data_IF_818158208112
#
_entry.id   IF_818158208112
#
_cell.length_a   1.000
_cell.length_b   1.000
_cell.length_c   1.000
_cell.angle_alpha   90.00
_cell.angle_beta   90.00
_cell.angle_gamma   90.00
#
_symmetry.space_group_name_H-M   'P 1'
#
loop_
_entity.id
_entity.type
_entity.pdbx_description
1 polymer ?
#
# COMPACT_ATOMS: atom_id res chain seq x y z
N UNK A 1 17.51 -14.35 -6.61
CA UNK A 1 16.44 -12.62 -6.42
C UNK A 1 15.94 -12.49 -4.53
N UNK A 2 16.23 -11.63 -4.10
CA UNK A 2 16.37 -10.93 -3.35
C UNK A 2 15.03 -9.55 -3.21
N UNK A 3 13.65 -10.24 -2.41
CA UNK A 3 12.67 -9.24 -2.01
C UNK A 3 12.88 -8.43 -0.83
N UNK A 4 12.91 -6.67 -0.79
CA UNK A 4 12.73 -6.53 0.65
C UNK A 4 11.45 -5.61 0.62
N UNK A 5 10.83 -6.78 1.73
CA UNK A 5 9.64 -5.87 2.74
C UNK A 5 9.89 -5.31 3.72
N UNK A 6 8.77 -4.02 3.33
CA UNK A 6 8.98 -3.07 4.57
C UNK A 6 7.55 -3.29 4.82
N UNK A 7 7.61 -2.73 6.48
CA UNK A 7 6.37 -3.03 7.38
C UNK A 7 6.59 -1.49 7.89
N UNK A 8 5.68 -0.63 8.17
CA UNK A 8 5.51 0.85 9.05
C UNK A 8 4.75 0.34 9.49
N UNK A 9 4.87 0.82 10.82
CA UNK A 9 4.01 0.86 12.41
C UNK A 9 3.84 1.82 12.83
N UNK A 10 3.23 2.03 13.87
CA UNK A 10 3.42 3.13 14.99
C UNK A 10 1.67 2.73 15.78
N UNK A 11 1.79 2.03 17.00
CA UNK A 11 0.87 1.73 18.25
C UNK A 11 0.34 1.09 17.45
N UNK A 12 0.84 -0.44 17.02
CA UNK A 12 -0.21 -1.23 16.75
C UNK A 12 0.01 -2.98 17.22
N UNK A 13 -0.05 -2.51 18.51
CA UNK A 13 0.48 -4.05 19.28
C UNK A 13 -0.35 -4.85 19.12
N UNK A 14 -1.57 -4.81 18.63
CA UNK A 14 -2.73 -5.86 18.27
C UNK A 14 -2.32 -6.43 16.69
N UNK A 15 -1.56 -5.95 16.14
CA UNK A 15 -2.33 -6.65 14.77
C UNK A 15 -0.29 -7.18 14.15
N UNK A 16 0.29 -6.26 14.88
CA UNK A 16 2.26 -6.05 14.04
C UNK A 16 2.89 -7.77 14.03
N UNK A 17 2.08 -8.73 14.52
CA UNK A 17 2.58 -9.67 15.32
C UNK A 17 1.94 -10.46 13.82
N UNK A 18 0.88 -10.48 13.41
CA UNK A 18 0.33 -11.03 12.51
C UNK A 18 0.82 -11.24 10.88
N UNK A 19 1.41 -9.71 10.92
CA UNK A 19 2.15 -9.16 9.77
C UNK A 19 3.42 -9.81 9.86
N UNK A 20 4.17 -9.92 10.70
CA UNK A 20 5.51 -10.51 11.30
C UNK A 20 5.31 -11.77 10.33
N UNK A 21 4.86 -12.29 11.49
CA UNK A 21 4.71 -13.96 10.69
C UNK A 21 4.43 -14.17 9.54
N UNK A 22 3.26 -13.88 8.57
CA UNK A 22 3.16 -13.90 7.42
C UNK A 22 4.49 -13.57 6.30
N UNK A 23 5.53 -12.59 6.87
CA UNK A 23 6.60 -12.61 6.10
C UNK A 23 7.34 -13.21 6.16
N UNK A 24 8.08 -13.50 7.64
CA UNK A 24 9.13 -14.91 8.16
C UNK A 24 8.83 -15.75 7.57
N UNK A 25 7.35 -16.30 7.32
CA UNK A 25 6.55 -17.68 7.06
C UNK A 25 6.81 -18.00 5.54
N UNK A 26 7.51 -17.07 4.33
CA UNK A 26 7.34 -17.03 3.26
C UNK A 26 8.79 -18.02 3.01
N UNK A 27 8.68 -18.61 1.77
CA UNK A 27 9.53 -19.96 1.39
C UNK A 27 9.97 -20.01 0.10
N UNK A 28 11.07 -20.02 -0.28
CA UNK A 28 11.52 -20.15 -1.61
C UNK A 28 12.02 -18.91 -2.49
N UNK A 29 12.13 -18.09 -1.56
CA UNK A 29 12.69 -16.99 -2.10
C UNK A 29 13.49 -15.82 -0.78
N UNK A 30 14.76 -15.13 -1.24
CA UNK A 30 15.18 -14.70 -0.01
C UNK A 30 14.14 -13.34 -0.16
N UNK A 31 14.50 -13.09 1.48
CA UNK A 31 13.90 -11.77 2.07
C UNK A 31 14.74 -11.25 2.54
N UNK A 32 14.85 -9.53 2.78
CA UNK A 32 15.55 -8.60 3.51
C UNK A 32 14.09 -7.85 3.91
N UNK A 33 14.41 -8.33 5.44
CA UNK A 33 12.87 -7.85 6.32
C UNK A 33 12.68 -6.44 6.90
N UNK A 34 12.34 -5.21 6.57
CA UNK A 34 13.32 -4.12 6.77
C UNK A 34 11.41 -3.50 8.07
N UNK A 35 11.41 -3.41 8.56
CA UNK A 35 10.65 -2.97 10.14
C UNK A 35 10.48 -1.25 9.91
N UNK A 36 9.86 -0.42 9.78
CA UNK A 36 9.82 1.18 10.50
C UNK A 36 8.90 1.21 11.43
N UNK A 37 9.15 1.45 12.72
CA UNK A 37 8.31 2.13 13.69
C UNK A 37 8.37 3.36 13.77
N UNK A 38 7.18 4.36 13.71
CA UNK A 38 7.29 5.07 13.61
C UNK A 38 7.73 5.97 15.55
N UNK A 39 7.93 5.23 16.42
CA UNK A 39 8.02 5.83 17.75
C UNK A 39 6.72 5.31 18.78
N UNK A 40 6.49 3.92 18.74
CA UNK A 40 5.71 3.22 19.03
C UNK A 40 5.95 3.22 20.93
N UNK A 41 4.85 3.03 21.89
CA UNK A 41 4.88 3.27 23.25
C UNK A 41 3.42 2.42 23.41
N UNK A 42 2.90 1.21 23.06
CA UNK A 42 2.26 0.72 23.35
C UNK A 42 2.65 -0.72 23.20
N UNK A 43 3.94 -1.21 23.57
CA UNK A 43 4.12 -2.37 23.23
C UNK A 43 4.24 -2.97 21.89
N UNK A 44 4.35 -2.12 21.01
CA UNK A 44 4.19 -2.70 19.45
C UNK A 44 6.61 -3.57 19.39
N UNK A 45 7.05 -2.18 20.21
CA UNK A 45 8.20 -2.85 19.79
C UNK A 45 8.85 -3.97 20.84
N UNK A 46 8.19 -4.03 22.04
CA UNK A 46 8.25 -4.90 22.60
C UNK A 46 8.05 -6.76 21.76
N UNK A 47 7.08 -6.72 21.25
CA UNK A 47 6.92 -7.55 20.14
C UNK A 47 7.79 -7.76 19.00
N UNK A 48 7.67 -6.99 18.41
CA UNK A 48 9.02 -6.59 17.51
C UNK A 48 9.89 -7.27 17.67
N UNK A 49 10.50 -7.22 19.11
CA UNK A 49 11.80 -7.81 19.57
C UNK A 49 11.62 -9.13 19.30
N UNK A 50 10.55 -9.61 19.60
CA UNK A 50 10.44 -11.03 19.76
C UNK A 50 11.30 -12.01 18.28
N UNK A 51 11.26 -11.25 17.46
CA UNK A 51 11.64 -11.70 16.00
C UNK A 51 12.71 -10.87 15.35
N UNK A 52 13.77 -10.12 16.38
CA UNK A 52 14.65 -9.62 15.64
C UNK A 52 15.75 -10.33 14.98
N UNK A 53 15.85 -11.42 14.96
CA UNK A 53 17.10 -12.53 14.19
C UNK A 53 16.41 -12.95 13.01
N UNK A 54 14.96 -12.49 12.58
CA UNK A 54 14.28 -12.78 11.23
C UNK A 54 14.05 -11.15 10.54
N UNK A 55 14.65 -10.17 11.36
CA UNK A 55 14.64 -8.99 10.80
C UNK A 55 15.68 -8.21 10.45
N UNK A 56 15.76 -7.93 9.29
CA UNK A 56 16.47 -7.22 8.43
C UNK A 56 17.64 -5.90 8.95
N UNK A 57 16.50 -5.37 9.09
CA UNK A 57 16.61 -3.89 9.85
C UNK A 57 15.60 -3.77 10.70
N UNK A 58 15.93 -3.08 12.12
CA UNK A 58 14.34 -2.36 12.41
C UNK A 58 15.05 -0.99 12.53
N UNK A 59 13.81 0.06 12.37
CA UNK A 59 14.30 1.72 12.24
C UNK A 59 12.73 1.92 13.51
N UNK A 60 13.42 2.40 14.45
CA UNK A 60 12.83 2.92 15.60
C UNK A 60 13.11 4.75 15.65
N UNK A 61 11.88 5.62 14.93
CA UNK A 61 11.95 7.40 15.23
C UNK A 61 10.84 7.21 14.94
N UNK A 62 10.74 9.00 15.47
CA UNK A 62 9.37 9.56 15.14
C UNK A 62 9.34 9.57 13.54
N UNK A 63 8.18 9.33 12.90
CA UNK A 63 7.98 10.02 11.26
C UNK A 63 6.54 11.08 11.68
N UNK A 64 6.97 10.98 9.68
CA UNK A 64 5.95 12.29 9.33
C UNK A 64 4.61 11.40 8.51
N UNK A 65 4.03 10.33 9.57
CA UNK A 65 2.67 9.84 8.23
C UNK A 65 3.87 8.20 8.04
N UNK A 66 2.73 7.31 7.07
CA UNK A 66 3.00 5.74 6.55
C UNK A 66 3.74 5.95 5.59
N UNK A 67 3.94 7.16 4.94
CA UNK A 67 4.45 7.98 3.61
C UNK A 67 6.41 7.47 3.88
N UNK A 68 6.40 8.61 5.07
CA UNK A 68 7.62 8.81 5.57
C UNK A 68 8.72 7.74 5.92
N UNK A 69 7.24 6.54 7.38
CA UNK A 69 7.97 5.37 7.29
C UNK A 69 8.35 4.80 6.09
N UNK A 70 7.64 4.29 4.98
CA UNK A 70 7.70 3.66 3.61
C UNK A 70 9.12 4.14 3.07
N UNK A 71 9.34 5.62 3.12
CA UNK A 71 10.37 6.07 2.39
C UNK A 71 11.67 5.94 3.21
N UNK A 72 11.73 5.95 4.47
CA UNK A 72 12.99 5.34 5.26
C UNK A 72 13.41 4.05 5.13
N UNK A 73 12.17 3.10 4.71
CA UNK A 73 12.47 2.00 4.31
C UNK A 73 12.84 1.49 2.78
N UNK A 74 12.08 2.43 2.18
CA UNK A 74 13.08 2.40 0.81
C UNK A 74 14.44 2.61 0.84
N UNK A 75 15.38 4.08 1.58
CA UNK A 75 16.37 4.62 1.49
C UNK A 75 17.43 3.12 1.74
N UNK A 76 17.17 1.98 2.88
CA UNK A 76 18.00 1.00 3.44
C UNK A 76 17.67 -0.12 2.75
N UNK A 77 16.49 -0.41 2.06
CA UNK A 77 16.38 -1.34 1.06
C UNK A 77 17.15 -1.73 0.15
N UNK A 78 17.72 -2.71 -0.19
CA UNK A 78 18.50 -3.97 -1.25
C UNK A 78 18.35 -4.44 -2.39
N UNK A 79 16.71 -5.03 -1.89
CA UNK A 79 16.21 -6.12 -2.74
C UNK A 79 16.11 -5.53 -4.49
N UNK A 80 15.96 -6.54 -5.29
CA UNK A 80 15.73 -6.37 -6.63
C UNK A 80 14.53 -5.96 -6.58
N UNK A 81 13.26 -6.14 -5.76
CA UNK A 81 12.25 -5.75 -5.67
C UNK A 81 11.89 -5.29 -4.67
N UNK A 82 11.07 -4.46 -4.07
CA UNK A 82 10.62 -3.62 -2.70
C UNK A 82 9.50 -4.01 -2.94
N UNK A 83 8.44 -4.08 -1.51
CA UNK A 83 7.22 -4.52 -1.32
C UNK A 83 6.65 -3.95 -0.24
N UNK A 84 5.67 -3.22 0.05
CA UNK A 84 5.02 -2.82 1.16
C UNK A 84 3.28 -3.95 1.87
N UNK A 85 4.05 -3.79 3.13
CA UNK A 85 3.17 -4.67 3.76
C UNK A 85 3.38 -3.89 4.92
N UNK A 86 1.96 -2.74 5.10
CA UNK A 86 2.17 -2.10 6.87
C UNK A 86 1.63 -3.30 7.84
N UNK A 87 1.62 -2.26 8.94
CA UNK A 87 1.34 -3.41 10.59
C UNK A 87 -0.25 -3.72 10.32
N UNK A 88 -0.86 -4.67 10.46
CA UNK A 88 -2.55 -5.30 10.15
C UNK A 88 -2.74 -5.63 8.86
N UNK A 89 -1.69 -5.98 7.70
CA UNK A 89 -1.78 -6.37 6.60
C UNK A 89 -1.16 -7.91 6.44
N UNK A 90 -1.62 -8.89 5.64
CA UNK A 90 -0.50 -9.99 5.97
C UNK A 90 -1.09 -10.86 4.56
N UNK A 91 0.37 -11.10 4.49
CA UNK A 91 0.75 -12.30 2.92
C UNK A 91 -0.34 -13.70 3.12
N UNK A 92 -1.18 -14.03 2.11
CA UNK A 92 -2.37 -15.01 2.46
C UNK A 92 -1.27 -16.58 2.30
N UNK A 93 -0.21 -16.68 2.15
CA UNK A 93 0.26 -17.81 2.26
C UNK A 93 1.40 -18.00 2.16
N UNK A 94 2.22 -19.10 2.62
CA UNK A 94 3.71 -19.05 2.98
C UNK A 94 4.84 -19.26 1.58
N UNK A 95 4.38 -19.52 0.20
CA UNK A 95 4.71 -19.58 -1.26
C UNK A 95 4.48 -18.21 -1.95
N UNK A 96 3.39 -16.98 -1.69
CA UNK A 96 2.80 -16.53 -2.36
C UNK A 96 4.14 -15.54 -2.87
N UNK A 97 5.18 -14.91 -2.40
CA UNK A 97 6.31 -14.39 -2.76
C UNK A 97 6.88 -14.63 -3.89
N UNK A 98 6.84 -15.91 -3.56
CA UNK A 98 7.82 -17.15 -4.94
C UNK A 98 6.94 -17.59 -6.18
N UNK A 99 5.40 -17.64 -5.86
CA UNK A 99 4.68 -17.83 -7.05
C UNK A 99 4.50 -16.44 -8.02
N UNK A 100 4.90 -15.57 -7.74
CA UNK A 100 4.49 -14.01 -8.14
C UNK A 100 5.57 -14.88 -9.44
N UNK A 101 6.70 -15.72 -9.12
CA UNK A 101 7.45 -15.85 -10.44
C UNK A 101 8.54 -14.19 -10.96
N UNK A 102 8.89 -13.29 -9.78
CA UNK A 102 9.34 -12.29 -10.33
C UNK A 102 10.71 -12.03 -10.64
N UNK A 103 11.31 -13.30 -10.65
CA UNK A 103 13.63 -13.50 -11.42
C UNK A 103 12.74 -13.27 -13.00
N UNK A 104 11.45 -13.46 -13.43
CA UNK A 104 10.97 -14.04 -14.72
C UNK A 104 10.67 -12.50 -15.17
N UNK A 105 10.52 -11.49 -14.15
CA UNK A 105 10.25 -10.06 -14.58
C UNK A 105 11.15 -9.30 -14.82
N UNK A 106 12.54 -9.10 -13.99
CA UNK A 106 13.15 -8.44 -13.67
C UNK A 106 13.53 -7.66 -14.64
N UNK A 107 14.14 -8.10 -15.51
CA UNK A 107 14.60 -7.36 -16.73
C UNK A 107 13.76 -6.41 -17.64
N UNK A 108 12.14 -6.69 -17.24
CA UNK A 108 11.36 -5.71 -18.04
C UNK A 108 11.46 -4.36 -17.12
N UNK A 109 11.95 -4.44 -16.20
CA UNK A 109 11.86 -2.94 -15.21
C UNK A 109 10.33 -2.86 -15.20
N UNK A 110 9.85 -3.73 -14.97
CA UNK A 110 7.99 -3.11 -14.50
C UNK A 110 7.55 -3.17 -13.12
N UNK A 111 6.66 -2.28 -12.61
CA UNK A 111 5.48 -2.67 -11.68
C UNK A 111 4.87 -3.91 -11.98
N UNK A 112 5.44 -4.76 -10.91
CA UNK A 112 4.37 -6.56 -10.86
C UNK A 112 2.97 -6.42 -9.61
N UNK A 113 1.83 -6.41 -10.07
CA UNK A 113 0.73 -6.40 -9.56
C UNK A 113 -0.10 -7.38 -9.73
N UNK A 114 -1.21 -7.69 -8.23
CA UNK A 114 -2.06 -8.92 -8.03
C UNK A 114 -3.26 -8.41 -7.44
N UNK A 115 -4.79 -9.28 -7.02
CA UNK A 115 -5.18 -9.08 -6.54
C UNK A 115 -4.94 -9.10 -4.77
N UNK A 116 -6.02 -8.66 -4.16
CA UNK A 116 -6.29 -8.92 -2.92
C UNK A 116 -7.37 -9.16 -2.12
N UNK A 117 -7.25 -9.46 -0.84
CA UNK A 117 -8.46 -9.64 -0.08
C UNK A 117 -8.87 -8.85 1.04
N UNK A 118 -10.13 -7.76 0.76
CA UNK A 118 -10.04 -6.77 1.99
C UNK A 118 -11.15 -7.34 2.70
N UNK A 119 -10.91 -6.83 4.02
CA UNK A 119 -11.47 -7.33 4.65
C UNK A 119 -13.04 -6.38 5.29
N UNK A 120 -13.87 -6.07 5.79
CA UNK A 120 -14.65 -4.99 5.97
C UNK A 120 -15.24 -5.47 6.88
N UNK A 121 -14.75 -5.31 8.41
CA UNK A 121 -15.55 -6.36 9.50
C UNK A 121 -15.33 -7.79 9.27
N UNK A 122 -16.22 -8.58 9.82
CA UNK A 122 -16.17 -10.02 9.43
C UNK A 122 -16.74 -10.62 7.96
N UNK A 123 -17.02 -9.69 6.80
CA UNK A 123 -16.80 -10.22 5.39
C UNK A 123 -15.61 -9.84 4.50
N UNK A 124 -15.37 -10.33 4.12
CA UNK A 124 -13.95 -10.70 3.36
C UNK A 124 -14.69 -10.81 1.85
N UNK A 125 -13.74 -9.82 0.87
CA UNK A 125 -14.04 -9.69 -0.10
C UNK A 125 -12.60 -9.24 -1.26
N UNK A 126 -13.03 -10.75 -2.26
CA UNK A 126 -11.46 -10.77 -3.46
C UNK A 126 -11.54 -9.03 -4.29
N UNK A 127 -10.96 -8.59 -4.15
CA UNK A 127 -10.63 -7.63 -4.79
C UNK A 127 -9.87 -7.75 -6.41
N UNK A 128 -9.98 -7.68 -7.25
CA UNK A 128 -9.42 -7.51 -8.84
C UNK A 128 -9.19 -5.84 -9.08
N UNK A 129 -7.74 -6.01 -9.01
CA UNK A 129 -7.33 -4.58 -9.51
C UNK A 129 -8.51 -3.89 -10.66
N UNK A 130 -8.73 -3.02 -11.15
CA UNK A 130 -9.10 -2.05 -12.40
C UNK A 130 -8.60 -0.66 -12.64
N UNK A 131 -7.36 -1.05 -12.91
CA UNK A 131 -6.49 0.00 -13.27
C UNK A 131 -7.08 0.97 -14.66
N UNK A 132 -7.00 1.99 -14.21
CA UNK A 132 -7.00 2.98 -15.68
C UNK A 132 -6.22 3.51 -16.05
N UNK A 133 -5.13 3.13 -17.03
CA UNK A 133 -3.86 4.01 -17.46
C UNK A 133 -4.36 4.79 -18.68
N UNK A 134 -5.04 5.54 -17.98
CA UNK A 134 -5.94 6.50 -19.66
C UNK A 134 -6.76 7.26 -18.87
N UNK A 135 -7.59 8.63 -19.85
CA UNK A 135 -7.74 9.77 -19.36
C UNK A 135 -8.85 9.46 -17.80
N UNK A 136 -9.47 7.99 -18.20
CA UNK A 136 -10.66 8.04 -16.78
C UNK A 136 -9.53 8.16 -15.23
N UNK A 137 -8.62 7.53 -15.27
CA UNK A 137 -7.41 7.32 -14.32
C UNK A 137 -7.59 8.93 -13.17
N UNK A 138 -7.86 9.89 -14.24
CA UNK A 138 -8.07 11.65 -13.63
C UNK A 138 -9.24 11.53 -12.86
N UNK A 139 -10.03 10.45 -12.75
CA UNK A 139 -11.43 10.24 -11.88
C UNK A 139 -11.63 9.18 -10.84
N UNK A 140 -10.95 8.69 -11.27
CA UNK A 140 -10.90 7.04 -10.46
C UNK A 140 -9.71 6.51 -9.39
N UNK A 141 -8.81 7.21 -9.54
CA UNK A 141 -7.68 6.63 -9.23
C UNK A 141 -6.68 5.79 -9.75
N UNK A 142 -5.46 4.99 -9.58
CA UNK A 142 -5.14 4.17 -10.22
C UNK A 142 -5.73 2.71 -9.89
N UNK A 143 -6.45 2.61 -9.08
CA UNK A 143 -7.32 1.09 -8.97
C UNK A 143 -6.20 -0.31 -8.80
N UNK A 144 -5.63 0.33 -7.94
CA UNK A 144 -4.32 -0.70 -7.64
C UNK A 144 -4.23 -0.73 -5.96
N UNK A 145 -4.11 -2.01 -5.19
CA UNK A 145 -3.60 -1.34 -3.88
C UNK A 145 -2.01 -1.73 -3.84
N UNK A 146 -1.79 -0.35 -2.90
CA UNK A 146 -0.24 -0.98 -2.80
C UNK A 146 0.25 -2.04 -2.46
N UNK A 147 -0.51 -2.59 -1.37
CA UNK A 147 -0.51 -4.22 -0.86
C UNK A 147 -0.61 -5.05 -1.85
N UNK A 148 -0.88 -4.79 -3.31
CA UNK A 148 -0.81 -5.70 -4.70
C UNK A 148 0.84 -5.62 -5.54
N UNK A 149 1.40 -4.47 -4.77
CA UNK A 149 2.37 -3.78 -5.97
C UNK A 149 3.60 -4.11 -5.27
N UNK A 150 4.39 -4.67 -6.31
CA UNK A 150 6.15 -4.74 -6.26
C UNK A 150 6.78 -4.02 -7.44
N UNK A 151 7.67 -2.90 -6.52
CA UNK A 151 8.40 -1.80 -7.65
C UNK A 151 9.84 -3.15 -7.44
N UNK A 152 10.10 -2.26 -9.03
CA UNK A 152 11.76 -2.95 -8.95
C UNK A 152 12.54 -1.57 -8.01
N UNK A 153 13.28 -2.19 -7.53
CA UNK A 153 14.27 -1.68 -6.14
C UNK A 153 14.78 -1.06 -6.83
N UNK A 154 15.19 -0.24 -7.77
CA UNK A 154 16.25 0.76 -8.36
C UNK A 154 15.25 1.50 -8.52
N UNK A 155 13.96 1.34 -9.72
CA UNK A 155 13.00 2.57 -9.40
C UNK A 155 12.48 3.15 -8.18
N UNK A 156 12.35 2.55 -7.28
CA UNK A 156 11.41 3.14 -6.62
C UNK A 156 12.61 3.57 -5.11
N UNK A 157 13.52 3.33 -5.40
CA UNK A 157 14.91 4.20 -5.01
C UNK A 157 15.31 5.39 -5.37
N UNK A 158 15.21 5.47 -6.66
CA UNK A 158 14.80 6.75 -7.38
C UNK A 158 13.54 7.74 -7.57
N UNK A 159 12.59 6.77 -7.13
CA UNK A 159 11.04 7.60 -6.96
C UNK A 159 10.68 7.24 -5.84
N UNK A 160 10.36 8.26 -5.03
CA UNK A 160 10.31 7.75 -3.53
C UNK A 160 8.84 8.50 -3.50
N UNK A 161 7.98 8.11 -2.27
CA UNK A 161 6.95 8.76 -2.52
C UNK A 161 6.70 10.43 -1.75
N UNK A 162 5.94 11.51 -2.29
CA UNK A 162 5.87 13.11 -1.94
C UNK A 162 5.42 12.92 -0.36
N UNK A 163 5.99 13.27 -0.14
CA UNK A 163 5.57 13.49 1.60
C UNK A 163 4.61 14.75 1.39
N UNK A 164 4.47 15.80 0.59
CA UNK A 164 3.04 16.51 0.87
C UNK A 164 1.86 16.27 0.19
N UNK A 165 1.83 14.84 0.36
CA UNK A 165 -0.08 14.08 0.31
C UNK A 165 0.62 13.15 1.38
N UNK A 166 -1.08 13.25 2.46
CA UNK A 166 -0.72 12.08 3.23
C UNK A 166 -1.87 11.14 3.06
N UNK A 167 -2.59 11.38 1.92
CA UNK A 167 -3.35 9.75 1.86
C UNK A 167 -3.57 9.74 0.29
N UNK A 168 -3.14 10.21 -0.29
CA UNK A 168 -2.68 10.19 -1.78
C UNK A 168 -1.15 9.70 -2.89
N UNK A 169 -0.38 9.82 -2.03
CA UNK A 169 0.84 9.39 -2.20
C UNK A 169 1.40 8.14 -3.02
N UNK A 170 0.30 7.18 -2.83
CA UNK A 170 0.52 5.84 -3.71
C UNK A 170 0.25 6.61 -4.72
N UNK A 171 -0.92 6.60 -5.27
CA UNK A 171 -1.93 7.39 -5.64
C UNK A 171 -0.70 8.23 -6.94
N UNK A 172 0.01 8.69 -6.12
CA UNK A 172 0.95 9.93 -6.68
C UNK A 172 1.96 9.95 -7.69
N UNK A 173 2.63 8.01 -6.97
CA UNK A 173 4.04 7.99 -6.58
C UNK A 173 3.81 6.84 -8.50
N UNK A 174 2.41 6.17 -8.17
CA UNK A 174 1.85 5.59 -9.17
C UNK A 174 1.56 5.98 -11.01
N UNK A 175 1.13 7.87 -10.55
CA UNK A 175 0.95 8.42 -11.85
C UNK A 175 2.06 8.48 -11.87
N UNK A 176 2.35 9.20 -11.08
CA UNK A 176 4.87 10.10 -11.79
C UNK A 176 5.07 8.47 -12.59
N UNK A 177 4.87 7.68 -12.14
CA UNK A 177 5.85 6.51 -12.86
C UNK A 177 5.08 5.90 -13.88
N UNK A 178 3.83 5.80 -13.98
CA UNK A 178 3.24 5.51 -15.31
C UNK A 178 3.60 6.86 -16.30
N UNK A 179 3.40 8.16 -16.34
CA UNK A 179 3.77 9.19 -16.75
C UNK A 179 5.16 8.76 -17.52
N UNK A 180 6.17 8.62 -16.94
CA UNK A 180 7.60 8.09 -17.37
C UNK A 180 7.35 6.82 -18.00
N UNK A 181 6.47 6.85 -18.25
CA UNK A 181 6.51 4.78 -19.30
C UNK A 181 6.95 3.82 -18.20
N UNK A 182 6.64 3.94 -17.35
CA UNK A 182 6.97 2.75 -16.46
C UNK A 182 5.89 1.45 -16.53
N UNK A 183 5.86 0.20 -17.00
CA UNK A 183 4.88 -0.49 -17.25
C UNK A 183 4.01 -1.35 -16.00
N UNK A 184 3.31 -1.31 -16.35
CA UNK A 184 2.29 -2.14 -15.13
C UNK A 184 1.85 -3.69 -15.58
N UNK A 185 2.53 -4.73 -14.52
CA UNK A 185 2.06 -5.97 -15.26
C UNK A 185 1.29 -6.80 -14.64
N UNK A 186 -0.21 -7.01 -14.33
CA UNK A 186 -1.04 -7.50 -13.85
C UNK A 186 -0.67 -9.02 -13.87
N UNK A 187 -0.50 -9.89 -12.94
CA UNK A 187 -1.00 -11.29 -12.26
C UNK A 187 -2.08 -11.40 -11.24
N UNK A 188 -2.54 -12.71 -12.06
CA UNK A 188 -4.24 -12.87 -11.17
C UNK A 188 -4.08 -14.15 -10.27
N UNK A 189 -2.82 -13.48 -9.33
CA UNK A 189 -2.63 -14.29 -7.73
C UNK A 189 -3.37 -12.88 -6.60
N UNK A 190 -3.88 -13.75 -5.89
CA UNK A 190 -4.11 -13.03 -4.65
C UNK A 190 -2.94 -13.39 -3.62
N UNK A 191 -2.23 -11.79 -3.41
CA UNK A 191 -1.06 -11.14 -2.56
C UNK A 191 -1.58 -11.61 -1.20
N UNK A 192 -2.26 -10.36 -1.04
CA UNK A 192 -2.53 -10.07 0.74
C UNK A 192 -3.69 -9.65 1.01
N UNK A 193 -4.09 -9.60 2.25
CA UNK A 193 -5.53 -9.34 3.08
C UNK A 193 -4.91 -8.06 4.06
N UNK A 194 -6.03 -7.37 3.68
CA UNK A 194 -5.60 -5.99 4.37
C UNK A 194 -7.35 -6.20 4.99
N UNK A 195 -7.33 -5.04 6.26
CA UNK A 195 -8.37 -4.27 6.96
C UNK A 195 -8.85 -2.99 6.02
N UNK A 196 -9.48 -2.89 5.29
CA UNK A 196 -10.67 -1.56 4.74
C UNK A 196 -10.66 -0.23 6.07
N UNK A 197 -11.56 -1.07 7.60
CA UNK A 197 -11.73 -0.43 7.97
C UNK A 197 -10.50 0.72 8.91
N UNK A 198 -9.69 0.03 8.96
CA UNK A 198 -8.25 0.95 9.59
C UNK A 198 -7.68 1.47 8.83
N UNK A 199 -7.68 1.96 7.22
CA UNK A 199 -7.19 2.80 6.38
C UNK A 199 -7.39 4.42 6.48
N UNK A 200 -6.55 5.14 6.68
CA UNK A 200 -6.72 6.45 6.38
C UNK A 200 -7.92 6.66 5.56
N UNK A 201 -7.26 6.39 4.02
CA UNK A 201 -8.52 6.87 2.57
C UNK A 201 -9.86 5.86 2.91
N UNK A 202 -10.26 5.28 3.69
CA UNK A 202 -11.41 4.99 4.14
C UNK A 202 -12.01 5.37 5.27
N UNK A 203 -11.53 6.02 5.74
CA UNK A 203 -12.33 6.93 6.80
C UNK A 203 -13.08 8.21 5.87
N UNK A 204 -14.52 8.02 6.55
CA UNK A 204 -15.57 8.58 5.57
C UNK A 204 -15.65 10.01 5.51
N UNK A 205 -14.84 10.55 7.17
CA UNK A 205 -14.62 12.08 7.61
C UNK A 205 -13.76 12.69 6.24
N UNK A 206 -12.74 11.78 5.64
CA UNK A 206 -11.45 12.05 5.07
C UNK A 206 -11.41 12.08 3.41
N UNK A 207 -12.88 11.58 3.15
CA UNK A 207 -13.34 11.86 1.78
C UNK A 207 -13.07 12.81 1.20
N UNK A 208 -13.40 14.13 1.66
CA UNK A 208 -12.79 15.42 0.63
C UNK A 208 -11.14 15.78 0.52
N UNK A 209 -10.50 15.45 1.36
CA UNK A 209 -9.32 15.17 1.38
C UNK A 209 -9.06 14.25 0.60
N UNK A 210 -9.76 12.85 0.53
CA UNK A 210 -9.15 11.97 -0.49
C UNK A 210 -8.79 12.71 -2.07
N UNK A 211 -10.47 13.52 -2.55
CA UNK A 211 -10.59 14.06 -3.93
C UNK A 211 -9.73 14.85 -4.39
N UNK A 212 -8.99 16.18 -2.73
CA UNK A 212 -8.58 16.69 -3.31
C UNK A 212 -7.18 16.50 -3.48
N UNK A 213 -6.80 15.47 -2.74
CA UNK A 213 -5.37 14.92 -3.00
C UNK A 213 -5.35 14.48 -4.22
N UNK A 214 -6.41 13.50 -4.90
CA UNK A 214 -6.36 13.08 -5.81
C UNK A 214 -6.40 13.82 -7.11
N UNK A 215 -6.55 15.23 -6.86
CA UNK A 215 -7.45 16.16 -7.95
C UNK A 215 -6.04 16.98 -8.13
N UNK A 216 -5.11 17.08 -6.98
CA UNK A 216 -3.76 17.71 -7.11
C UNK A 216 -3.04 16.72 -8.13
N UNK A 217 -3.02 15.27 -7.61
CA UNK A 217 -2.02 14.35 -8.27
C UNK A 217 -2.62 14.64 -9.95
N UNK A 218 -3.65 14.39 -10.62
CA UNK A 218 -4.03 14.73 -12.20
C UNK A 218 -4.54 16.12 -12.42
N UNK A 219 -3.90 17.12 -11.17
CA UNK A 219 -4.13 18.34 -12.57
C UNK A 219 -5.55 18.86 -12.47
N UNK A 220 -6.59 17.93 -11.55
CA UNK A 220 -7.73 18.34 -11.84
C UNK A 220 -8.44 19.46 -10.93
N UNK A 221 -7.63 20.30 -10.33
CA UNK A 221 -7.71 21.25 -9.14
C UNK A 221 -9.18 22.14 -9.36
N UNK A 222 -8.78 22.87 -10.48
CA UNK A 222 -9.62 24.05 -11.39
C UNK A 222 -10.93 23.18 -11.99
N UNK A 223 -11.15 22.22 -11.83
CA UNK A 223 -12.07 21.48 -12.83
C UNK A 223 -13.60 21.33 -12.70
N UNK A 224 -14.28 22.36 -13.07
CA UNK A 224 -15.67 22.28 -12.36
C UNK A 224 -16.70 20.71 -12.51
N UNK A 225 -16.28 20.10 -13.97
CA UNK A 225 -17.02 18.52 -13.88
C UNK A 225 -16.36 17.40 -12.83
N UNK A 226 -14.88 17.72 -12.64
CA UNK A 226 -14.15 16.62 -11.60
C UNK A 226 -14.96 16.77 -10.08
N UNK A 227 -15.07 18.42 -9.88
CA UNK A 227 -15.93 18.77 -8.36
C UNK A 227 -17.20 18.28 -8.64
N UNK A 228 -18.02 18.28 -9.67
CA UNK A 228 -19.42 18.33 -9.86
C UNK A 228 -19.39 16.82 -9.61
N UNK A 229 -18.77 15.67 -9.82
CA UNK A 229 -18.70 14.21 -9.95
C UNK A 229 -18.37 14.31 -8.63
N UNK A 230 -17.66 14.30 -7.80
CA UNK A 230 -17.20 14.64 -6.47
C UNK A 230 -18.14 14.43 -5.70
N UNK A 231 -18.70 15.46 -5.56
CA UNK A 231 -19.68 16.50 -4.57
C UNK A 231 -20.66 15.31 -5.09
N UNK A 232 -21.37 14.49 -6.40
CA UNK A 232 -22.57 13.67 -6.42
C UNK A 232 -21.75 12.37 -5.69
N UNK A 233 -20.87 12.01 -5.97
CA UNK A 233 -20.13 10.57 -5.14
C UNK A 233 -20.18 10.88 -3.71
N UNK A 234 -19.89 12.02 -3.02
CA UNK A 234 -19.91 12.73 -1.98
C UNK A 234 -21.97 11.77 -1.12
N UNK A 235 -22.70 12.78 -1.62
CA UNK A 235 -23.78 12.97 -1.67
C UNK A 235 -24.32 11.52 -0.96
N UNK A 236 -23.98 10.88 -2.61
CA UNK A 236 -24.38 9.22 -2.52
C UNK A 236 -24.06 8.50 -1.27
N UNK A 237 -22.24 8.54 -1.09
CA UNK A 237 -22.03 8.04 0.12
C UNK A 237 -22.72 8.35 1.07
N UNK A 238 -22.64 9.41 1.81
CA UNK A 238 -23.38 9.86 2.77
C UNK A 238 -25.12 9.19 2.84
N UNK A 239 -26.00 9.09 1.92
CA UNK A 239 -27.10 8.42 1.45
C UNK A 239 -27.18 7.20 1.76
N UNK A 240 -25.88 6.30 1.49
CA UNK A 240 -25.79 5.11 1.97
C UNK A 240 -25.24 4.79 3.47
N UNK A 241 -24.28 5.72 4.11
CA UNK A 241 -24.40 5.83 5.70
C UNK A 241 -25.68 5.78 6.24
N UNK A 242 -26.38 7.06 5.93
CA UNK A 242 -27.61 6.95 6.98
C UNK A 242 -28.26 6.08 6.85
N UNK A 243 -28.60 5.62 5.86
CA UNK A 243 -29.80 4.49 5.61
C UNK A 243 -29.13 3.26 6.58
N UNK A 244 -27.84 2.86 6.98
CA UNK A 244 -26.88 1.40 7.66
C UNK A 244 -26.90 2.06 9.10
N UNK A 245 -27.13 3.17 9.80
CA UNK A 245 -27.41 3.87 10.91
C UNK A 245 -28.80 3.30 11.14
N UNK A 246 -29.78 3.75 10.46
CA UNK A 246 -31.18 3.41 10.43
C UNK A 246 -32.09 2.10 10.17
N UNK A 247 -31.11 1.06 9.81
CA UNK A 247 -30.99 -0.31 10.24
C UNK A 247 -30.60 -1.04 11.00
#
# INVERSE_FOLDING_TARGET
>A
MKVTVVTAVLNDAGHIEQTILSVISQTDIEIEYIIVDGGSKDGTLELIGKYKDKISLLISEPDRGVYDAMNKGIKYSTGDFVYFLNSGDVLLNPSILSKIKLEELKERNAIIYGNVVVAYGNIEALEKPRPFFNSKMKFKGIGICHQSMFFPGELIRNDKYDLSYNIAADYDLAYRLWRKGTVFLYKDITIAKYDWGKGISSNPYKLLDVYRENARVCHQQLNPLYWAKMVLEYIRLQKKLANLKNS
#
